data_IF_756954720121
#
_entry.id   IF_756954720121
#
_cell.length_a   1.000
_cell.length_b   1.000
_cell.length_c   1.000
_cell.angle_alpha   90.00
_cell.angle_beta   90.00
_cell.angle_gamma   90.00
#
_symmetry.space_group_name_H-M   'P 1'
#
loop_
_entity.id
_entity.type
_entity.pdbx_description
1 polymer ?
#
# COMPACT_ATOMS: atom_id res chain seq x y z
N UNK A 1 3.17 25.47 5.19
CA UNK A 1 2.60 25.23 4.29
C UNK A 1 0.99 24.52 4.37
N UNK A 2 -0.02 24.71 4.13
CA UNK A 2 -1.01 23.70 3.53
C UNK A 2 -1.31 23.55 2.47
N UNK A 3 -1.39 22.06 2.87
CA UNK A 3 -1.23 20.73 2.00
C UNK A 3 -2.40 19.94 2.05
N UNK A 4 -2.92 20.34 0.88
CA UNK A 4 -4.23 19.51 0.57
C UNK A 4 -4.14 17.99 -0.22
N UNK A 5 -4.09 17.20 0.24
CA UNK A 5 -3.96 15.81 -0.02
C UNK A 5 -5.06 15.17 -0.50
N UNK A 6 -5.18 14.53 -1.83
CA UNK A 6 -6.43 14.12 -2.41
C UNK A 6 -6.50 12.85 -2.78
N UNK A 7 -7.35 11.99 -2.38
CA UNK A 7 -7.38 10.54 -2.58
C UNK A 7 -8.95 10.26 -2.99
N UNK A 8 -8.94 9.07 -3.43
CA UNK A 8 -10.75 8.41 -3.57
C UNK A 8 -10.39 7.03 -3.29
N UNK A 9 -11.02 6.76 -1.95
CA UNK A 9 -10.38 5.69 -1.55
C UNK A 9 -12.26 5.00 -0.87
N UNK A 10 -12.68 3.71 -1.18
CA UNK A 10 -13.73 2.84 -0.15
C UNK A 10 -12.85 2.39 1.07
N UNK A 11 -11.67 2.05 1.12
CA UNK A 11 -11.43 1.45 2.11
C UNK A 11 -10.14 1.36 2.66
N UNK A 12 -9.67 1.12 4.35
CA UNK A 12 -8.11 1.60 3.86
C UNK A 12 -7.18 0.57 3.59
N UNK A 13 -6.28 0.91 2.83
CA UNK A 13 -5.35 0.35 2.15
C UNK A 13 -3.98 0.49 2.45
N UNK A 14 -3.00 0.24 1.88
CA UNK A 14 -1.54 0.72 1.67
C UNK A 14 -1.28 1.97 1.20
N UNK A 15 -1.94 2.60 0.41
CA UNK A 15 -1.52 3.63 -0.24
C UNK A 15 -2.32 4.84 0.91
N UNK A 16 -3.40 4.42 1.19
CA UNK A 16 -4.30 5.34 2.56
C UNK A 16 -3.49 5.40 3.83
N UNK A 17 -3.03 4.28 3.91
CA UNK A 17 -2.17 4.41 5.41
C UNK A 17 -0.57 5.06 5.24
N UNK A 18 -0.05 5.04 3.89
CA UNK A 18 0.91 6.05 3.93
C UNK A 18 0.62 7.44 3.29
N UNK A 19 -0.37 7.74 2.82
CA UNK A 19 -0.55 9.08 2.99
C UNK A 19 -1.46 9.39 4.33
N UNK A 20 -2.08 8.79 5.21
CA UNK A 20 -2.40 9.54 6.26
C UNK A 20 -0.40 9.24 7.27
N UNK A 21 0.08 8.18 7.64
CA UNK A 21 1.40 8.62 7.73
C UNK A 21 2.55 9.63 7.78
N UNK A 22 2.48 9.96 5.95
CA UNK A 22 2.81 11.54 5.39
C UNK A 22 2.11 12.72 6.16
N UNK A 23 0.95 12.47 6.16
CA UNK A 23 0.06 13.59 6.80
C UNK A 23 0.47 13.84 8.33
N UNK A 24 0.67 12.88 8.78
CA UNK A 24 0.85 12.99 10.77
C UNK A 24 2.39 13.97 10.45
N UNK A 25 3.30 13.10 9.76
CA UNK A 25 4.83 13.88 9.82
C UNK A 25 4.92 15.57 9.27
N UNK A 26 4.02 15.79 8.62
CA UNK A 26 3.72 17.10 8.31
C UNK A 26 3.31 17.75 9.37
N UNK A 27 2.45 17.23 9.72
CA UNK A 27 1.70 17.60 11.06
C UNK A 27 2.86 17.94 11.97
N UNK A 28 3.64 17.26 12.12
CA UNK A 28 4.54 16.98 13.74
C UNK A 28 5.44 18.02 13.17
N UNK A 29 5.99 18.43 11.99
CA UNK A 29 6.50 19.45 11.12
C UNK A 29 6.20 20.78 11.26
N UNK A 30 5.15 21.16 11.87
CA UNK A 30 4.59 22.38 11.99
C UNK A 30 3.99 23.01 10.42
N UNK A 31 3.31 21.75 9.68
CA UNK A 31 2.62 22.20 8.02
C UNK A 31 1.12 21.65 8.94
N UNK A 32 0.35 22.63 7.72
CA UNK A 32 -1.08 22.16 7.72
C UNK A 32 -1.49 21.28 6.51
N UNK A 33 -1.38 19.61 6.72
CA UNK A 33 -1.87 18.77 6.02
C UNK A 33 -3.77 18.30 6.34
N UNK A 34 -4.49 18.80 4.74
CA UNK A 34 -5.39 18.42 5.16
C UNK A 34 -6.05 17.20 4.06
N UNK A 35 -6.56 16.21 4.56
CA UNK A 35 -7.19 14.66 3.59
C UNK A 35 -8.12 15.46 2.98
N UNK A 36 -8.57 15.49 1.71
CA UNK A 36 -9.26 15.37 0.99
C UNK A 36 -9.62 14.19 0.08
N UNK A 37 -11.01 13.47 0.52
CA UNK A 37 -11.04 12.71 0.60
C UNK A 37 -12.60 12.36 -0.62
N UNK A 38 -11.94 11.70 -1.84
CA UNK A 38 -13.68 12.20 -2.70
C UNK A 38 -14.09 10.96 -2.67
N UNK A 39 -15.22 11.18 -2.54
CA UNK A 39 -16.20 9.77 -2.88
C UNK A 39 -17.50 10.76 -3.53
N UNK A 40 -18.74 8.95 -3.53
CA UNK A 40 -19.59 9.19 -4.15
C UNK A 40 -20.56 9.96 -3.23
N UNK A 41 -21.47 10.81 -3.68
CA UNK A 41 -22.59 11.57 -3.16
C UNK A 41 -23.18 11.00 -1.89
N UNK A 42 -23.66 10.04 -2.19
CA UNK A 42 -24.82 8.88 -1.39
C UNK A 42 -23.62 8.11 -0.18
N UNK A 43 -22.60 8.32 -0.17
CA UNK A 43 -21.33 7.74 0.90
C UNK A 43 -21.70 8.69 2.49
N UNK A 44 -22.00 8.66 3.22
CA UNK A 44 -21.92 9.50 4.20
C UNK A 44 -20.64 9.56 4.72
N UNK A 45 -20.16 8.54 5.30
CA UNK A 45 -18.05 8.65 5.63
C UNK A 45 -17.91 7.21 5.07
N UNK A 46 -16.00 7.39 4.77
CA UNK A 46 -15.52 6.24 4.16
C UNK A 46 -15.04 5.70 5.88
N UNK A 47 -14.31 4.41 5.95
CA UNK A 47 -13.66 3.96 7.01
C UNK A 47 -12.25 4.86 6.87
N UNK A 48 -11.54 5.35 5.75
CA UNK A 48 -10.62 5.99 5.59
C UNK A 48 -10.59 7.76 6.05
N UNK A 49 -11.63 7.81 6.29
CA UNK A 49 -12.12 9.58 7.18
C UNK A 49 -12.24 9.48 8.30
N UNK A 50 -12.77 8.26 8.63
CA UNK A 50 -12.89 8.04 10.44
C UNK A 50 -11.46 7.30 10.55
N UNK A 51 -10.83 6.85 10.09
CA UNK A 51 -9.12 6.68 10.60
C UNK A 51 -8.76 7.89 10.51
N UNK A 52 -8.47 9.04 9.57
CA UNK A 52 -7.97 10.04 9.47
C UNK A 52 -8.61 10.98 10.37
N UNK A 53 -10.17 11.20 11.25
CA UNK A 53 -10.84 11.64 11.77
C UNK A 53 -9.71 11.85 13.49
N UNK A 54 -9.76 10.22 13.74
CA UNK A 54 -9.10 9.47 14.97
C UNK A 54 -8.15 9.79 15.40
N UNK A 55 -6.67 9.85 13.98
CA UNK A 55 -5.69 10.39 14.14
C UNK A 55 -5.48 11.92 13.87
N UNK A 56 -6.36 12.64 14.39
CA UNK A 56 -5.93 14.09 14.32
C UNK A 56 -6.29 15.05 13.48
N UNK A 57 -6.13 14.23 12.30
CA UNK A 57 -6.02 15.08 10.63
C UNK A 57 -7.58 15.57 10.31
N UNK A 58 -7.40 16.83 10.16
CA UNK A 58 -8.45 17.56 9.07
C UNK A 58 -8.87 17.08 8.04
N UNK A 59 -10.19 16.37 7.96
CA UNK A 59 -10.67 15.94 6.78
C UNK A 59 -11.49 16.68 5.79
N UNK A 60 -11.29 17.13 4.44
CA UNK A 60 -12.64 17.48 4.00
C UNK A 60 -13.00 16.89 3.33
N UNK A 61 -14.00 16.43 2.76
CA UNK A 61 -15.34 15.93 2.64
C UNK A 61 -15.50 15.98 1.14
N UNK A 62 -15.01 15.67 0.11
CA UNK A 62 -15.34 16.22 -1.22
C UNK A 62 -16.10 15.05 -1.97
N UNK A 63 -17.43 15.38 -2.06
CA UNK A 63 -18.68 14.75 -2.54
C UNK A 63 -19.26 14.74 -3.58
N UNK A 64 -18.49 14.01 -5.03
CA UNK A 64 -18.08 14.47 -6.53
C UNK A 64 -19.08 13.00 -7.24
N UNK A 65 -19.33 12.97 -8.72
CA UNK A 65 -19.59 11.80 -8.84
C UNK A 65 -18.39 11.10 -9.68
N UNK A 66 -18.76 10.13 -10.02
CA UNK A 66 -17.15 9.29 -10.79
C UNK A 66 -16.99 9.72 -11.99
N UNK A 67 -18.08 10.47 -12.75
CA UNK A 67 -17.59 10.63 -13.77
C UNK A 67 -16.90 11.99 -14.08
N UNK A 68 -15.71 12.47 -15.07
CA UNK A 68 -15.03 13.41 -15.58
C UNK A 68 -16.35 14.02 -15.74
N UNK A 69 -16.72 15.19 -15.90
CA UNK A 69 -18.01 16.27 -15.98
C UNK A 69 -17.29 17.23 -15.89
N UNK A 70 -18.08 18.54 -16.49
CA UNK A 70 -17.64 19.90 -16.07
C UNK A 70 -17.88 20.70 -15.10
N UNK A 71 -19.52 20.06 -14.55
CA UNK A 71 -19.89 20.17 -13.15
C UNK A 71 -19.07 19.24 -11.74
N UNK A 72 -18.32 18.33 -11.66
CA UNK A 72 -17.79 17.80 -11.07
C UNK A 72 -16.60 18.16 -11.17
N UNK A 73 -15.32 18.87 -11.97
CA UNK A 73 -14.65 19.21 -12.14
C UNK A 73 -14.74 21.18 -11.31
N UNK A 74 -15.83 21.80 -11.94
CA UNK A 74 -15.81 23.28 -11.23
C UNK A 74 -16.20 23.23 -9.55
N UNK A 75 -17.05 21.90 -8.99
CA UNK A 75 -17.11 21.44 -7.85
C UNK A 75 -15.95 21.23 -7.14
N UNK A 76 -15.09 20.60 -7.49
CA UNK A 76 -13.45 19.78 -6.91
C UNK A 76 -12.58 21.42 -6.86
N UNK A 77 -12.49 22.17 -8.03
CA UNK A 77 -12.09 23.18 -7.82
C UNK A 77 -12.61 25.08 -7.35
N UNK A 78 -13.84 24.70 -6.73
CA UNK A 78 -14.80 25.39 -5.52
C UNK A 78 -14.07 24.78 -4.36
N UNK A 79 -13.94 23.64 -3.97
CA UNK A 79 -13.44 23.23 -2.61
C UNK A 79 -11.58 23.40 -2.15
N UNK A 80 -11.11 23.49 -3.52
CA UNK A 80 -9.77 23.29 -3.74
C UNK A 80 -9.88 24.99 -3.31
N UNK A 81 -10.08 26.27 -3.99
CA UNK A 81 -10.43 27.78 -3.77
C UNK A 81 -10.44 28.11 -2.20
N UNK A 82 -11.86 27.30 -1.74
CA UNK A 82 -12.17 27.31 0.15
C UNK A 82 -11.38 26.98 0.81
N UNK A 83 -10.42 25.91 0.33
CA UNK A 83 -9.40 25.18 1.29
C UNK A 83 -7.97 26.06 1.09
N UNK A 84 -7.85 27.21 -0.53
CA UNK A 84 -6.93 27.74 -0.36
C UNK A 84 -5.18 26.98 -0.19
N UNK A 85 -4.99 25.47 -0.55
CA UNK A 85 -4.20 25.38 -0.18
C UNK A 85 -2.72 25.55 -0.50
N UNK A 86 -1.46 25.90 -0.41
CA UNK A 86 -0.49 25.99 -0.97
C UNK A 86 0.37 24.88 -2.11
N UNK A 87 -0.37 23.83 -1.81
CA UNK A 87 0.22 22.84 -2.77
C UNK A 87 -0.97 21.76 -2.77
N UNK A 88 -1.59 20.98 -4.10
CA UNK A 88 -2.40 19.84 -4.17
C UNK A 88 -1.78 18.69 -4.27
N UNK A 89 -1.95 17.38 -3.46
CA UNK A 89 -1.29 16.40 -3.82
C UNK A 89 -2.40 15.08 -3.76
N UNK A 90 -1.78 14.72 -5.37
CA UNK A 90 -2.74 13.26 -5.75
C UNK A 90 -2.26 12.20 -5.52
N UNK A 91 -3.16 11.02 -4.78
CA UNK A 91 -2.85 9.81 -4.48
C UNK A 91 -3.16 8.70 -5.29
N UNK A 92 -3.90 9.29 -6.67
CA UNK A 92 -4.66 8.64 -7.14
C UNK A 92 -5.14 8.86 -8.76
N UNK A 93 -5.55 8.16 -9.43
CA UNK A 93 -6.00 8.94 -10.95
C UNK A 93 -6.87 9.32 -10.98
N UNK A 94 -8.16 9.70 -10.18
CA UNK A 94 -9.22 10.70 -9.74
C UNK A 94 -9.15 11.97 -9.73
N UNK A 95 -7.92 12.54 -8.82
CA UNK A 95 -7.62 13.55 -8.90
C UNK A 95 -6.67 14.01 -9.98
N UNK A 96 -5.55 13.28 -10.87
CA UNK A 96 -4.67 13.56 -11.47
C UNK A 96 -5.95 13.98 -13.44
N UNK A 97 -6.93 12.87 -13.14
CA UNK A 97 -7.86 13.34 -14.57
C UNK A 97 -8.57 14.81 -14.49
N UNK A 98 -9.25 14.98 -13.08
CA UNK A 98 -9.91 16.02 -13.28
C UNK A 98 -9.19 17.33 -12.97
N UNK A 99 -8.25 17.62 -12.26
CA UNK A 99 -7.57 18.86 -12.12
C UNK A 99 -5.83 18.62 -12.89
N UNK A 100 -5.33 17.55 -13.10
CA UNK A 100 -4.02 17.59 -14.09
C UNK A 100 -3.66 18.56 -15.43
N UNK A 101 -5.18 18.19 -16.44
CA UNK A 101 -5.45 19.19 -17.44
C UNK A 101 -5.46 20.81 -17.22
N UNK A 102 -5.66 21.17 -15.91
CA UNK A 102 -6.19 22.50 -15.58
C UNK A 102 -4.94 23.15 -16.04
N UNK A 103 -5.05 24.38 -16.03
CA UNK A 103 -4.32 25.15 -16.19
C UNK A 103 -3.47 25.70 -14.80
N UNK A 104 -2.22 25.80 -14.35
CA UNK A 104 -1.87 26.01 -13.03
C UNK A 104 -2.15 27.33 -12.27
N UNK A 105 -2.15 28.41 -13.13
CA UNK A 105 -3.23 29.34 -12.13
C UNK A 105 -4.63 29.05 -11.78
N UNK A 106 -5.30 27.98 -12.58
CA UNK A 106 -7.14 28.09 -11.97
C UNK A 106 -6.52 26.83 -10.37
N UNK A 107 -5.83 25.75 -10.48
CA UNK A 107 -5.56 24.25 -9.48
C UNK A 107 -4.57 24.85 -8.81
N UNK A 108 -3.39 25.67 -8.92
CA UNK A 108 -2.22 25.95 -8.12
C UNK A 108 -0.93 24.71 -7.99
N UNK A 109 -0.12 24.74 -7.74
CA UNK A 109 0.92 23.61 -7.68
C UNK A 109 0.21 22.23 -7.52
N UNK A 110 0.82 21.38 -8.33
CA UNK A 110 0.12 20.09 -8.01
C UNK A 110 1.02 19.05 -7.86
N UNK A 111 1.18 18.03 -7.44
CA UNK A 111 2.10 16.88 -7.03
C UNK A 111 1.44 15.63 -7.65
N UNK A 112 1.74 14.47 -8.15
CA UNK A 112 0.87 13.36 -8.29
C UNK A 112 1.86 12.06 -7.53
N UNK A 113 1.30 11.11 -6.90
CA UNK A 113 2.32 9.80 -5.87
C UNK A 113 1.08 8.80 -6.93
N UNK A 114 2.11 8.17 -7.64
CA UNK A 114 2.03 6.60 -7.81
C UNK A 114 2.25 5.62 -6.90
N UNK A 115 1.66 5.08 -6.37
CA UNK A 115 1.66 4.09 -5.46
C UNK A 115 1.86 2.66 -5.97
N UNK A 116 0.96 2.34 -7.08
CA UNK A 116 1.59 1.49 -7.78
C UNK A 116 0.73 1.63 -9.40
N UNK A 117 0.61 0.41 -10.62
CA UNK A 117 0.25 1.06 -11.50
C UNK A 117 -0.23 -0.93 -12.17
N UNK A 118 -1.52 -1.12 -12.22
CA UNK A 118 -1.74 -2.38 -12.66
C UNK A 118 -2.11 -2.32 -14.21
N UNK A 119 -1.70 -2.77 -14.86
CA UNK A 119 -2.05 -2.84 -16.29
C UNK A 119 -3.78 -3.33 -16.55
N UNK A 120 -4.59 -2.54 -16.91
CA UNK A 120 -5.84 -2.89 -17.15
C UNK A 120 -6.26 -3.44 -18.66
N UNK A 121 -7.33 -4.43 -18.65
CA UNK A 121 -7.70 -5.44 -19.86
C UNK A 121 -8.31 -4.01 -20.74
N UNK A 122 -7.37 -4.70 -22.39
CA UNK A 122 -7.77 -3.70 -23.16
C UNK A 122 -9.09 -3.47 -23.33
N UNK A 123 -9.71 -2.16 -23.64
CA UNK A 123 -11.40 -1.71 -23.83
C UNK A 123 -11.84 -2.01 -22.51
N UNK A 124 -11.81 -2.00 -21.03
CA UNK A 124 -11.97 -2.23 -19.93
C UNK A 124 -12.35 -0.28 -19.82
N UNK A 125 -13.22 -0.05 -18.93
CA UNK A 125 -13.77 1.10 -18.24
C UNK A 125 -12.42 1.79 -17.53
N UNK A 126 -11.69 0.56 -16.95
CA UNK A 126 -10.05 1.25 -16.63
C UNK A 126 -9.36 1.46 -17.48
N UNK A 127 -9.21 1.02 -18.15
CA UNK A 127 -8.27 1.30 -19.53
C UNK A 127 -8.41 2.85 -20.16
N UNK A 128 -9.37 3.13 -19.92
CA UNK A 128 -10.34 4.31 -20.60
C UNK A 128 -8.92 5.63 -19.52
N UNK A 129 -9.20 5.04 -17.88
CA UNK A 129 -9.14 6.05 -17.22
C UNK A 129 -7.77 5.68 -16.86
N UNK A 130 -7.21 5.17 -17.46
CA UNK A 130 -5.63 5.03 -17.20
C UNK A 130 -4.96 5.38 -18.23
N UNK A 131 -5.43 5.32 -19.62
CA UNK A 131 -5.05 6.76 -20.55
C UNK A 131 -5.39 8.10 -20.70
N UNK A 132 -6.47 8.74 -19.78
CA UNK A 132 -6.30 9.70 -19.18
C UNK A 132 -5.45 10.67 -17.90
N UNK A 133 -5.51 9.40 -17.13
CA UNK A 133 -4.63 9.85 -16.16
C UNK A 133 -3.15 9.91 -16.84
N UNK A 134 -2.06 9.16 -18.01
CA UNK A 134 -1.39 9.28 -18.31
C UNK A 134 -1.02 10.69 -19.14
N UNK A 135 -2.18 11.12 -20.15
CA UNK A 135 -2.61 12.77 -20.60
C UNK A 135 -2.22 13.23 -19.08
N UNK A 136 -3.17 13.39 -18.19
CA UNK A 136 -3.11 14.32 -16.96
C UNK A 136 -2.05 14.62 -16.48
N UNK A 137 -0.99 13.61 -16.31
CA UNK A 137 0.43 13.30 -15.50
C UNK A 137 1.34 14.58 -16.18
N UNK A 138 1.24 14.38 -17.76
CA UNK A 138 1.73 15.43 -18.61
C UNK A 138 1.34 17.08 -18.07
N UNK A 139 1.09 17.35 -17.40
CA UNK A 139 0.75 18.81 -17.18
C UNK A 139 0.90 18.72 -15.71
N UNK A 140 1.01 17.80 -14.98
CA UNK A 140 0.89 17.90 -13.63
C UNK A 140 2.89 18.25 -13.41
N UNK A 141 2.77 19.10 -12.10
CA UNK A 141 4.07 19.86 -12.22
C UNK A 141 5.52 18.54 -11.78
N UNK A 142 5.29 18.31 -10.75
CA UNK A 142 6.09 16.37 -10.76
C UNK A 142 4.95 15.46 -10.38
N UNK A 143 5.79 14.53 -10.71
CA UNK A 143 5.19 12.72 -10.48
C UNK A 143 6.22 12.24 -9.78
N UNK A 144 5.28 11.63 -8.65
CA UNK A 144 6.69 10.46 -7.86
C UNK A 144 5.56 9.69 -8.09
N UNK A 145 7.02 8.46 -8.18
CA UNK A 145 6.93 6.73 -7.54
C UNK A 145 7.73 6.47 -6.67
N UNK A 146 6.92 5.25 -5.68
CA UNK A 146 7.41 5.04 -5.16
C UNK A 146 8.67 3.85 -4.90
N UNK A 147 8.77 3.78 -6.38
CA UNK A 147 10.11 3.17 -6.47
C UNK A 147 11.15 3.19 -7.29
N UNK A 148 12.50 3.02 -7.71
CA UNK A 148 13.18 2.87 -9.45
C UNK A 148 12.73 2.30 -10.07
N UNK A 149 11.89 1.22 -9.96
CA UNK A 149 11.58 0.41 -11.09
C UNK A 149 10.35 0.88 -11.50
N UNK A 150 9.73 1.72 -11.30
CA UNK A 150 8.44 2.25 -11.52
C UNK A 150 8.87 3.84 -12.55
N UNK A 151 9.95 3.92 -12.86
CA UNK A 151 10.39 5.42 -13.44
C UNK A 151 10.30 4.51 -14.82
N UNK A 152 10.35 3.59 -15.00
CA UNK A 152 10.24 2.92 -16.60
C UNK A 152 8.69 2.21 -16.69
N UNK A 153 7.99 2.99 -15.65
CA UNK A 153 6.13 2.46 -16.04
C UNK A 153 5.83 3.47 -17.82
N UNK A 154 4.85 2.67 -18.56
CA UNK A 154 4.08 3.51 -19.37
C UNK A 154 3.48 4.68 -19.05
N UNK A 155 3.22 5.10 -18.12
CA UNK A 155 2.58 5.81 -17.30
C UNK A 155 3.07 7.54 -17.66
N UNK A 156 4.64 7.00 -17.13
CA UNK A 156 5.59 8.13 -17.21
C UNK A 156 5.82 8.89 -19.01
N UNK A 157 5.30 7.78 -19.88
CA UNK A 157 5.96 8.17 -21.24
C UNK A 157 5.23 9.90 -21.61
N UNK A 158 6.27 10.73 -21.68
CA UNK A 158 5.82 12.45 -21.96
C UNK A 158 5.54 13.04 -20.60
N UNK A 159 6.06 12.47 -19.42
CA UNK A 159 6.31 13.44 -18.48
C UNK A 159 7.57 13.70 -18.56
N UNK A 160 8.33 14.89 -18.24
CA UNK A 160 9.59 15.19 -18.46
C UNK A 160 10.61 14.76 -17.18
N UNK A 161 11.45 14.39 -17.78
CA UNK A 161 12.44 13.82 -16.63
C UNK A 161 13.14 14.63 -15.24
N UNK A 162 13.01 15.54 -15.50
CA UNK A 162 13.47 17.18 -14.48
C UNK A 162 11.68 16.41 -13.24
N UNK A 163 10.64 15.92 -13.93
CA UNK A 163 9.61 16.27 -13.15
C UNK A 163 8.96 15.03 -12.81
N UNK A 164 10.16 14.07 -12.49
CA UNK A 164 9.83 12.58 -11.88
C UNK A 164 10.86 12.64 -11.00
N UNK A 165 10.09 12.51 -9.87
CA UNK A 165 10.87 12.08 -9.01
C UNK A 165 10.78 10.63 -8.05
N UNK A 166 12.11 10.27 -7.60
CA UNK A 166 12.01 8.87 -6.69
C UNK A 166 11.58 8.52 -5.02
N UNK A 167 10.47 8.92 -4.62
CA UNK A 167 9.98 9.04 -3.15
C UNK A 167 9.85 7.86 -2.48
N UNK A 168 10.37 6.95 -2.08
CA UNK A 168 10.20 5.78 -1.27
C UNK A 168 8.70 5.72 0.06
N UNK A 169 8.15 4.79 -0.15
CA UNK A 169 7.20 4.53 1.08
C UNK A 169 7.74 4.71 2.35
N UNK A 170 7.64 5.38 3.14
CA UNK A 170 8.23 5.15 4.73
C UNK A 170 6.96 5.08 5.89
N UNK A 171 7.67 4.50 6.85
CA UNK A 171 6.38 3.74 7.68
C UNK A 171 7.00 4.57 9.10
N UNK A 172 6.17 4.44 10.07
CA UNK A 172 6.87 5.42 11.83
C UNK A 172 7.34 4.03 12.13
N UNK A 173 8.60 4.35 12.83
CA UNK A 173 8.69 3.21 13.90
C UNK A 173 7.89 2.76 14.81
N UNK A 174 7.90 1.26 14.92
CA UNK A 174 6.79 0.43 15.30
C UNK A 174 6.45 0.87 16.74
N UNK A 175 7.15 1.46 17.47
CA UNK A 175 6.13 1.84 18.75
C UNK A 175 5.42 2.66 18.74
N UNK A 176 5.80 3.95 18.14
CA UNK A 176 5.18 5.20 17.50
C UNK A 176 3.76 4.66 16.92
N UNK A 177 4.13 3.68 16.17
CA UNK A 177 2.55 3.19 15.06
C UNK A 177 1.40 2.72 16.02
N UNK A 178 2.51 1.52 17.03
CA UNK A 178 1.39 0.68 18.25
C UNK A 178 0.87 1.98 18.94
N UNK A 179 1.71 3.18 19.41
CA UNK A 179 1.22 3.85 20.28
C UNK A 179 -0.11 4.88 19.28
N UNK A 180 -0.35 5.07 17.93
CA UNK A 180 -1.02 5.87 17.34
C UNK A 180 -2.37 4.83 17.10
N UNK A 181 -1.99 3.81 16.60
CA UNK A 181 -3.25 2.45 16.94
C UNK A 181 -3.79 2.98 18.00
N UNK A 182 -3.53 2.58 19.45
CA UNK A 182 -4.08 2.97 20.45
C UNK A 182 -4.46 4.02 21.32
N UNK A 183 -4.46 5.15 20.38
CA UNK A 183 -4.81 6.25 20.73
C UNK A 183 -5.73 6.76 19.42
N UNK A 184 -5.65 6.22 18.42
CA UNK A 184 -6.53 5.89 17.92
C UNK A 184 -7.78 5.36 17.63
N UNK A 185 -8.17 4.43 18.47
CA UNK A 185 -9.35 3.85 18.75
C UNK A 185 -9.43 2.38 18.67
N UNK A 186 -7.86 1.91 17.87
CA UNK A 186 -8.23 0.92 16.82
C UNK A 186 -8.53 -0.21 17.19
N UNK A 187 -9.59 -1.23 16.84
CA UNK A 187 -10.32 -2.00 17.21
C UNK A 187 -8.91 -3.11 17.42
N UNK A 188 -9.21 -3.74 18.65
CA UNK A 188 -8.43 -4.87 19.13
C UNK A 188 -7.95 -5.50 18.37
N UNK A 189 -6.70 -6.80 17.98
CA UNK A 189 -6.83 -7.98 17.16
C UNK A 189 -7.86 -8.94 17.79
N UNK A 190 -8.65 -10.02 16.97
CA UNK A 190 -9.80 -10.47 17.40
C UNK A 190 -9.12 -11.47 17.67
N UNK A 191 -9.89 -12.00 19.08
CA UNK A 191 -8.99 -12.88 20.18
C UNK A 191 -8.72 -14.31 19.32
N UNK A 192 -9.54 -14.37 18.28
CA UNK A 192 -10.10 -16.13 17.97
C UNK A 192 -8.89 -16.00 16.70
N UNK A 193 -8.18 -15.27 16.01
CA UNK A 193 -6.98 -14.80 15.41
C UNK A 193 -5.66 -14.94 15.92
N UNK A 194 -5.78 -14.15 16.99
CA UNK A 194 -4.53 -14.71 18.16
C UNK A 194 -4.36 -16.01 18.92
N UNK A 195 -5.91 -16.83 19.18
CA UNK A 195 -5.94 -17.69 19.30
C UNK A 195 -5.43 -18.87 18.42
N UNK A 196 -5.70 -18.45 16.60
CA UNK A 196 -5.35 -19.09 15.99
C UNK A 196 -3.75 -18.87 15.32
N UNK A 197 -3.27 -18.24 15.60
CA UNK A 197 -1.95 -18.57 15.28
C UNK A 197 -1.26 -18.89 16.88
N UNK A 198 -1.65 -18.74 18.02
CA UNK A 198 -1.00 -19.91 19.13
C UNK A 198 -0.86 -21.25 18.85
N UNK A 199 -2.11 -21.52 18.10
CA UNK A 199 -2.10 -23.27 17.86
C UNK A 199 -0.88 -23.62 17.35
N UNK A 200 -0.28 -23.39 16.03
CA UNK A 200 0.92 -24.00 15.53
C UNK A 200 1.86 -22.80 14.81
N UNK A 201 2.68 -22.57 14.62
CA UNK A 201 3.68 -21.86 13.49
C UNK A 201 2.78 -21.31 12.03
N UNK A 202 2.52 -20.09 12.32
CA UNK A 202 1.76 -19.50 11.42
C UNK A 202 2.61 -18.80 10.59
N UNK A 203 2.25 -18.83 9.27
CA UNK A 203 2.95 -17.81 8.26
C UNK A 203 1.90 -16.83 7.55
N UNK A 204 1.87 -15.41 7.71
CA UNK A 204 0.80 -14.45 7.36
C UNK A 204 0.99 -13.76 6.08
N UNK A 205 0.28 -13.91 5.20
CA UNK A 205 0.38 -12.83 4.07
C UNK A 205 -1.17 -11.52 4.55
N UNK A 206 -0.85 -10.37 4.20
CA UNK A 206 -1.29 -9.21 4.40
C UNK A 206 -1.36 -8.73 3.17
N UNK A 207 -2.63 -8.59 2.44
CA UNK A 207 -3.51 -7.94 1.36
C UNK A 207 -4.71 -7.80 0.81
N UNK A 208 -4.97 -7.14 0.12
CA UNK A 208 -6.10 -6.98 -0.85
C UNK A 208 -6.28 -8.03 -1.32
N UNK A 209 -7.46 -8.95 -1.46
CA UNK A 209 -7.86 -10.10 -1.98
C UNK A 209 -7.90 -9.55 -3.41
N UNK A 210 -6.97 -9.73 -4.52
CA UNK A 210 -7.45 -9.36 -5.81
C UNK A 210 -6.19 -9.67 -6.70
N UNK A 211 -6.40 -10.18 -7.46
CA UNK A 211 -5.71 -11.54 -9.19
C UNK A 211 -4.70 -10.64 -8.99
N UNK A 212 -3.64 -9.53 -8.47
CA UNK A 212 -2.29 -9.56 -8.22
C UNK A 212 -1.92 -9.95 -7.41
N UNK A 213 -2.37 -10.17 -6.28
CA UNK A 213 -1.74 -10.52 -4.97
C UNK A 213 -1.83 -12.22 -5.14
N UNK A 214 -1.95 -12.97 -5.97
CA UNK A 214 -1.38 -14.38 -6.86
C UNK A 214 -2.03 -15.24 -5.37
N UNK A 215 -3.05 -14.90 -4.33
CA UNK A 215 -3.62 -15.94 -2.92
C UNK A 215 -3.79 -17.86 -3.23
N UNK A 216 -4.44 -17.77 -4.65
CA UNK A 216 -4.61 -18.83 -5.16
C UNK A 216 -3.56 -19.90 -5.33
N UNK A 217 -2.36 -19.00 -5.50
CA UNK A 217 -0.80 -19.83 -6.16
C UNK A 217 -0.57 -20.11 -4.68
N UNK A 218 -0.54 -19.42 -4.01
CA UNK A 218 0.30 -19.67 -2.77
C UNK A 218 -0.60 -20.42 -1.93
N UNK A 219 -1.65 -20.54 -1.45
CA UNK A 219 -3.19 -21.87 -1.83
C UNK A 219 -2.40 -23.42 -2.19
N UNK A 220 -2.03 -23.21 -3.26
CA UNK A 220 -1.22 -24.61 -4.17
C UNK A 220 -0.24 -24.66 -3.68
N UNK A 221 1.04 -23.68 -3.43
CA UNK A 221 2.19 -24.01 -3.08
C UNK A 221 2.30 -24.35 -1.69
N UNK A 222 1.46 -23.72 -0.50
CA UNK A 222 1.02 -24.20 0.83
C UNK A 222 0.94 -25.55 1.32
N UNK A 223 -0.52 -26.08 0.52
CA UNK A 223 -0.84 -27.63 0.22
C UNK A 223 0.12 -28.25 0.01
N UNK A 224 0.99 -27.79 -1.18
CA UNK A 224 2.06 -28.66 -1.60
C UNK A 224 3.49 -28.79 -0.41
N UNK A 225 3.92 -27.63 -0.18
CA UNK A 225 4.84 -27.51 0.84
C UNK A 225 4.80 -28.07 2.06
N UNK A 226 3.43 -28.01 2.79
CA UNK A 226 2.76 -28.62 4.09
C UNK A 226 3.13 -30.34 3.93
N UNK A 227 1.96 -30.74 2.83
CA UNK A 227 2.34 -32.42 2.83
C UNK A 227 3.73 -32.62 2.79
N UNK A 228 4.91 -31.87 2.11
CA UNK A 228 5.85 -32.55 2.32
C UNK A 228 7.05 -32.40 3.55
N UNK A 229 6.86 -31.20 4.02
CA UNK A 229 7.63 -30.40 5.41
C UNK A 229 6.76 -31.40 7.11
N UNK A 230 5.95 -32.67 6.69
CA UNK A 230 5.32 -33.33 8.13
C UNK A 230 4.19 -32.30 8.65
N UNK A 231 3.70 -31.56 7.79
CA UNK A 231 1.89 -30.85 7.96
C UNK A 231 2.24 -29.97 9.57
N UNK A 232 2.83 -29.33 10.13
CA UNK A 232 2.60 -28.57 11.40
C UNK A 232 2.51 -27.18 11.52
N UNK A 233 2.56 -26.34 9.65
CA UNK A 233 2.47 -24.82 9.70
C UNK A 233 0.55 -24.67 9.11
N UNK A 234 0.27 -23.40 9.77
CA UNK A 234 -0.69 -22.87 9.65
C UNK A 234 -0.81 -21.71 8.45
N UNK A 235 -1.75 -21.18 7.81
CA UNK A 235 -1.68 -19.80 6.80
C UNK A 235 -2.73 -19.34 7.14
N UNK A 236 -2.40 -17.72 7.86
CA UNK A 236 -3.48 -16.91 7.82
C UNK A 236 -3.48 -15.79 6.75
N UNK A 237 -4.27 -15.41 6.05
CA UNK A 237 -4.32 -14.34 5.04
C UNK A 237 -5.37 -13.43 5.59
N UNK A 238 -4.94 -11.97 5.62
CA UNK A 238 -5.26 -11.12 6.23
C UNK A 238 -5.70 -9.91 5.19
N UNK A 239 -6.74 -9.48 4.46
CA UNK A 239 -7.15 -8.73 4.09
C UNK A 239 -8.97 -8.55 3.38
N UNK A 240 -9.41 -7.83 2.22
CA UNK A 240 -10.78 -8.20 2.11
C UNK A 240 -10.44 -8.01 0.53
N UNK A 241 -11.38 -8.26 -0.65
CA UNK A 241 -11.57 -8.15 -2.08
C UNK A 241 -12.43 -9.17 -3.14
N UNK A 242 -12.07 -8.98 -3.83
CA UNK A 242 -13.49 -9.47 -4.94
C UNK A 242 -13.05 -10.95 -4.70
N UNK A 243 -11.82 -11.37 -4.64
CA UNK A 243 -11.10 -12.91 -4.70
C UNK A 243 -11.54 -14.07 -3.26
N UNK A 244 -12.08 -13.00 -2.38
CA UNK A 244 -12.66 -13.63 -1.12
C UNK A 244 -13.36 -14.94 -1.58
N UNK A 245 -14.77 -15.40 -2.15
CA UNK A 245 -15.43 -16.56 -2.62
C UNK A 245 -14.48 -16.98 -3.23
N UNK A 246 -13.50 -16.77 -4.12
CA UNK A 246 -12.43 -18.00 -5.13
C UNK A 246 -11.55 -18.54 -3.93
N UNK A 247 -11.14 -17.72 -3.42
CA UNK A 247 -10.12 -18.15 -1.96
C UNK A 247 -10.46 -19.11 -1.14
N UNK A 248 -11.90 -18.91 -0.44
CA UNK A 248 -12.69 -19.94 0.40
C UNK A 248 -13.22 -21.37 -0.70
N UNK A 249 -13.29 -21.66 -1.35
CA UNK A 249 -13.44 -22.59 -2.57
C UNK A 249 -12.45 -23.18 -2.70
N UNK A 250 -11.38 -22.48 -2.83
CA UNK A 250 -9.95 -23.28 -3.38
C UNK A 250 -9.06 -23.63 -2.12
N UNK A 251 -9.49 -23.09 -0.53
CA UNK A 251 -9.22 -23.90 0.61
C UNK A 251 -10.06 -25.22 0.94
N UNK A 252 -11.34 -25.43 0.55
CA UNK A 252 -12.44 -26.33 0.68
C UNK A 252 -11.39 -27.59 -0.33
N UNK A 253 -11.07 -27.19 -1.51
CA UNK A 253 -10.60 -28.07 -2.96
C UNK A 253 -9.55 -28.62 -2.21
N UNK A 254 -8.87 -28.14 -1.38
CA UNK A 254 -7.12 -28.23 -1.52
C UNK A 254 -6.74 -29.04 0.32
N UNK A 255 -8.21 -29.36 1.00
CA UNK A 255 -8.56 -29.52 1.93
C UNK A 255 -7.95 -29.14 3.06
N UNK A 256 -7.63 -27.55 3.51
CA UNK A 256 -7.19 -27.01 3.88
C UNK A 256 -8.19 -26.03 4.79
N UNK A 257 -9.45 -26.51 4.79
CA UNK A 257 -10.35 -26.28 6.50
C UNK A 257 -9.61 -26.27 7.48
N UNK A 258 -9.99 -25.34 8.42
CA UNK A 258 -9.47 -25.28 9.87
C UNK A 258 -7.10 -25.11 9.77
N UNK A 259 -6.96 -25.27 8.41
CA UNK A 259 -5.32 -24.97 8.50
C UNK A 259 -5.09 -23.68 8.18
N UNK A 260 -6.17 -23.47 7.26
CA UNK A 260 -5.79 -21.57 6.52
C UNK A 260 -7.09 -20.66 6.94
N UNK A 261 -6.62 -19.64 7.49
CA UNK A 261 -7.84 -18.61 7.50
C UNK A 261 -7.79 -17.46 6.94
N UNK A 262 -8.98 -17.43 6.33
CA UNK A 262 -9.06 -15.97 5.74
C UNK A 262 -10.14 -15.10 7.09
N UNK A 263 -8.77 -14.02 7.00
CA UNK A 263 -9.14 -12.95 8.52
C UNK A 263 -10.14 -12.42 8.09
N UNK A 264 -10.23 -11.98 6.87
CA UNK A 264 -10.90 -10.77 6.52
C UNK A 264 -9.88 -9.17 6.79
N UNK A 265 -10.69 -7.78 6.62
CA UNK A 265 -9.71 -7.08 7.50
C UNK A 265 -9.49 -6.78 8.82
N UNK A 266 -8.62 -6.81 9.03
CA UNK A 266 -8.04 -6.29 10.14
C UNK A 266 -7.48 -4.62 10.60
N UNK A 267 -8.21 -3.82 11.28
CA UNK A 267 -6.99 -2.80 12.11
C UNK A 267 -5.63 -2.85 12.78
N UNK A 268 -4.91 -2.84 12.00
CA UNK A 268 -3.40 -2.70 12.54
C UNK A 268 -3.11 -4.19 12.35
N UNK A 269 -3.30 -5.05 11.40
CA UNK A 269 -3.08 -6.12 10.66
C UNK A 269 -1.39 -6.69 11.09
N UNK A 270 -0.39 -5.56 10.99
CA UNK A 270 1.15 -6.06 10.98
C UNK A 270 1.33 -6.56 12.37
N UNK A 271 0.24 -6.48 13.46
CA UNK A 271 0.57 -7.06 14.92
C UNK A 271 0.28 -8.06 15.24
N UNK A 272 -0.41 -9.15 14.04
CA UNK A 272 -0.23 -10.18 13.86
C UNK A 272 1.07 -10.94 13.26
N UNK A 273 1.88 -9.80 13.06
CA UNK A 273 3.15 -10.64 12.42
C UNK A 273 4.40 -10.63 13.98
N UNK A 274 4.16 -9.96 14.68
CA UNK A 274 4.81 -10.05 16.53
C UNK A 274 5.00 -11.57 16.76
N UNK A 275 3.77 -12.51 16.24
CA UNK A 275 3.64 -13.63 16.17
C UNK A 275 3.68 -14.65 15.40
N UNK A 276 4.30 -14.46 14.18
CA UNK A 276 3.85 -15.11 12.89
C UNK A 276 5.61 -15.87 13.10
N UNK A 277 5.62 -16.94 12.24
CA UNK A 277 6.41 -17.78 11.78
C UNK A 277 7.43 -17.41 10.75
N UNK A 278 6.67 -16.33 9.88
CA UNK A 278 6.69 -15.81 8.68
C UNK A 278 5.97 -15.22 7.66
N UNK A 279 6.45 -14.27 7.08
CA UNK A 279 5.40 -13.58 6.30
C UNK A 279 5.79 -14.27 4.72
N UNK A 280 4.75 -13.85 3.90
CA UNK A 280 4.81 -14.01 2.33
C UNK A 280 4.04 -13.44 1.78
N UNK A 281 4.55 -13.42 0.79
CA UNK A 281 4.13 -11.94 -0.95
C UNK A 281 4.69 -13.14 -1.93
N UNK A 282 2.89 -13.91 -2.46
CA UNK A 282 3.03 -13.84 -3.32
C UNK A 282 2.80 -13.37 -4.71
N UNK A 283 2.62 -12.01 -4.85
CA UNK A 283 2.25 -10.82 -5.61
C UNK A 283 3.23 -11.10 -7.31
N UNK A 284 2.04 -11.01 -8.25
CA UNK A 284 2.53 -10.82 -9.54
C UNK A 284 3.19 -9.15 -10.21
N UNK A 285 2.32 -8.38 -9.20
CA UNK A 285 2.81 -6.73 -8.85
C UNK A 285 2.69 -6.36 -7.74
N UNK A 286 3.70 -4.91 -7.31
CA UNK A 286 4.00 -4.74 -6.06
C UNK A 286 4.77 -2.50 -6.64
N UNK A 287 4.08 -1.69 -5.86
CA UNK A 287 4.86 -0.75 -6.11
C UNK A 287 6.42 -0.84 -5.26
N UNK A 288 5.95 -0.36 -3.60
CA UNK A 288 6.99 -0.29 -2.86
C UNK A 288 5.71 -0.79 -1.28
N UNK A 289 5.27 -2.37 -1.23
CA UNK A 289 4.07 -2.75 -0.10
C UNK A 289 4.62 -2.87 1.07
N UNK A 290 3.46 -1.78 1.46
CA UNK A 290 3.68 -1.54 2.99
C UNK A 290 3.71 -2.56 4.32
N UNK A 291 2.83 -3.85 3.77
CA UNK A 291 3.24 -4.93 4.38
C UNK A 291 4.67 -5.89 4.76
N UNK A 292 5.79 -5.04 3.51
CA UNK A 292 6.90 -5.49 3.65
C UNK A 292 8.03 -5.29 4.50
N UNK A 293 7.31 -4.02 4.74
CA UNK A 293 8.12 -2.49 5.50
C UNK A 293 7.85 -2.91 7.05
N UNK A 294 6.46 -3.35 7.29
CA UNK A 294 5.76 -3.94 8.58
C UNK A 294 6.44 -4.89 8.56
N UNK A 295 6.70 -6.20 8.20
CA UNK A 295 7.54 -7.53 8.24
C UNK A 295 9.00 -7.19 8.66
N UNK A 296 9.07 -6.20 7.75
CA UNK A 296 10.65 -6.20 7.97
C UNK A 296 10.63 -5.36 9.79
N UNK A 297 10.16 -4.44 10.29
CA UNK A 297 10.52 -3.42 11.72
C UNK A 297 9.53 -4.92 12.73
N UNK A 298 8.97 -5.80 12.30
CA UNK A 298 8.64 -7.10 13.10
C UNK A 298 9.82 -8.04 12.71
N UNK A 299 10.75 -8.09 12.55
CA UNK A 299 11.59 -9.31 12.47
C UNK A 299 11.40 -10.31 11.80
N UNK A 300 10.34 -10.41 11.15
CA UNK A 300 9.74 -11.63 10.63
C UNK A 300 10.97 -12.33 10.23
N UNK A 301 10.85 -13.36 9.68
CA UNK A 301 11.57 -14.06 8.32
C UNK A 301 10.40 -14.12 7.00
N UNK A 302 10.71 -13.66 5.74
CA UNK A 302 10.43 -13.04 5.00
C UNK A 302 10.79 -14.21 3.22
N UNK A 303 9.62 -14.72 2.84
CA UNK A 303 9.81 -15.04 1.71
C UNK A 303 8.58 -14.02 0.42
N UNK A 304 9.29 -13.73 -0.55
CA UNK A 304 8.27 -12.60 -1.42
C UNK A 304 8.93 -12.98 -2.80
N UNK A 305 7.80 -12.44 -3.52
CA UNK A 305 8.30 -12.97 -5.50
C UNK A 305 9.00 -11.65 -5.44
N UNK A 306 9.79 -11.92 -6.51
CA UNK A 306 11.02 -10.71 -7.08
C UNK A 306 10.30 -9.60 -8.12
N UNK A 307 8.93 -8.81 -7.49
CA UNK A 307 8.41 -7.89 -7.91
C UNK A 307 8.62 -6.19 -7.64
N UNK A 308 8.27 -5.30 -8.42
CA UNK A 308 8.42 -3.93 -8.34
C UNK A 308 9.71 -4.02 -6.95
N UNK A 309 9.55 -3.45 -6.12
CA UNK A 309 10.45 -2.40 -5.11
C UNK A 309 11.22 -3.80 -3.94
N UNK A 310 10.30 -4.93 -4.70
CA UNK A 310 10.87 -6.28 -3.34
C UNK A 310 12.15 -6.51 -3.47
N UNK A 311 12.59 -6.84 -4.84
CA UNK A 311 14.36 -7.29 -5.13
C UNK A 311 15.35 -6.02 -4.25
N UNK A 312 15.10 -4.59 -4.58
CA UNK A 312 15.46 -3.78 -3.75
C UNK A 312 15.52 -3.61 -2.42
N UNK A 313 14.29 -3.70 -1.82
CA UNK A 313 14.31 -4.08 -0.38
C UNK A 313 14.25 -5.30 0.56
N UNK A 314 14.38 -6.04 -0.25
CA UNK A 314 15.16 -7.76 0.09
C UNK A 314 16.67 -7.66 -0.10
N UNK A 315 17.77 -6.74 -0.73
CA UNK A 315 18.88 -6.47 -1.46
C UNK A 315 19.20 -7.75 -1.35
N UNK A 316 18.45 -8.24 -3.18
CA UNK A 316 18.72 -9.17 -3.86
C UNK A 316 18.78 -10.51 -3.44
N UNK A 317 17.60 -10.75 -2.30
CA UNK A 317 17.77 -11.80 -1.30
C UNK A 317 18.54 -12.00 0.08
N UNK A 318 19.34 -10.98 0.14
CA UNK A 318 20.24 -10.90 1.68
C UNK A 318 19.39 -10.95 2.64
N UNK A 319 18.46 -10.46 2.55
CA UNK A 319 17.14 -9.73 3.77
C UNK A 319 16.00 -10.77 3.69
N UNK A 320 15.91 -11.29 2.65
CA UNK A 320 14.68 -12.55 2.94
C UNK A 320 14.27 -13.14 1.65
N UNK A 321 14.01 -14.54 1.43
CA UNK A 321 14.03 -15.34 0.35
C UNK A 321 13.41 -14.66 -0.96
N UNK A 322 13.74 -14.37 -1.98
CA UNK A 322 13.22 -13.97 -3.16
C UNK A 322 13.01 -15.68 -3.80
N UNK A 323 12.16 -15.35 -4.90
CA UNK A 323 10.94 -16.08 -6.05
C UNK A 323 10.38 -15.68 -6.60
N UNK A 324 10.56 -16.32 -7.98
CA UNK A 324 9.90 -16.01 -9.59
C UNK A 324 8.92 -15.59 -9.42
N UNK A 325 7.89 -14.26 -9.84
CA UNK A 325 6.67 -14.52 -9.94
C UNK A 325 6.06 -15.17 -10.84
N UNK A 326 4.54 -16.18 -10.07
CA UNK A 326 3.92 -16.78 -10.70
C UNK A 326 4.97 -18.37 -10.78
N UNK A 327 5.89 -18.80 -9.88
CA UNK A 327 6.36 -19.77 -9.92
C UNK A 327 5.97 -20.65 -8.89
N UNK A 328 4.82 -21.73 -9.48
CA UNK A 328 4.70 -22.66 -8.11
C UNK A 328 5.41 -23.70 -7.63
N UNK A 329 6.28 -24.01 -8.51
CA UNK A 329 7.30 -24.99 -8.09
C UNK A 329 8.23 -24.13 -7.02
N UNK A 330 9.24 -22.68 -7.37
CA UNK A 330 9.94 -21.90 -6.35
C UNK A 330 9.25 -21.46 -5.27
N UNK A 331 7.81 -20.87 -5.52
CA UNK A 331 7.64 -20.33 -4.45
C UNK A 331 6.78 -22.07 -3.21
N UNK A 332 6.78 -23.09 -3.88
CA UNK A 332 6.60 -24.02 -3.22
C UNK A 332 7.74 -24.52 -1.95
N UNK A 333 8.97 -24.66 -2.87
CA UNK A 333 10.70 -24.25 -2.11
C UNK A 333 10.70 -23.95 -1.05
N UNK A 334 10.11 -22.23 -1.44
CA UNK A 334 10.52 -21.28 -0.88
C UNK A 334 9.59 -21.73 0.60
N UNK A 335 8.49 -21.61 0.85
CA UNK A 335 7.55 -22.02 1.60
C UNK A 335 8.07 -23.18 2.76
N UNK A 336 8.90 -24.59 2.18
CA UNK A 336 9.29 -25.46 2.84
C UNK A 336 10.71 -25.17 3.08
N UNK A 337 11.44 -24.22 2.99
CA UNK A 337 12.87 -23.51 3.61
C UNK A 337 12.00 -22.31 4.67
N UNK A 338 10.96 -21.35 4.99
CA UNK A 338 10.75 -20.95 5.57
C UNK A 338 9.75 -21.69 6.53
N UNK A 339 9.27 -22.90 6.82
CA UNK A 339 8.95 -24.17 7.43
C UNK A 339 10.26 -24.43 8.10
N UNK A 340 11.17 -25.02 7.73
CA UNK A 340 12.21 -25.65 8.21
C UNK A 340 12.93 -24.59 9.05
N UNK A 341 13.23 -23.22 9.15
CA UNK A 341 13.86 -22.44 9.13
C UNK A 341 15.01 -21.82 8.33
N UNK A 342 14.97 -23.08 7.22
CA UNK A 342 16.62 -22.46 6.24
C UNK A 342 16.44 -21.63 6.01
N UNK A 343 15.76 -20.41 5.60
CA UNK A 343 15.29 -19.16 4.44
C UNK A 343 15.66 -18.15 5.71
N UNK A 344 16.20 -18.04 6.98
CA UNK A 344 15.98 -17.07 7.80
C UNK A 344 17.30 -16.98 8.94
N UNK A 345 18.12 -16.64 8.84
CA UNK A 345 19.27 -16.31 9.41
C UNK A 345 18.99 -15.08 10.25
N UNK A 346 19.51 -15.01 11.46
CA UNK A 346 19.53 -13.23 11.83
C UNK A 346 19.75 -12.74 11.88
N UNK A 347 21.07 -12.96 10.93
CA UNK A 347 21.68 -11.43 10.14
C UNK A 347 20.57 -11.16 9.15
N UNK A 348 20.21 -12.03 8.42
CA UNK A 348 19.18 -11.21 7.16
C UNK A 348 17.96 -10.50 7.61
N UNK A 349 17.33 -11.10 8.96
CA UNK A 349 16.69 -10.16 9.87
C UNK A 349 16.65 -9.26 10.31
N UNK A 350 18.32 -9.20 10.79
CA UNK A 350 18.82 -8.13 11.45
C UNK A 350 18.82 -7.04 10.37
N UNK A 351 19.20 -7.28 9.72
CA UNK A 351 19.42 -6.95 7.94
C UNK A 351 18.76 -6.14 7.65
N UNK A 352 17.39 -6.98 7.43
CA UNK A 352 15.75 -6.17 7.22
C UNK A 352 15.53 -5.01 8.26
N UNK A 353 15.87 -5.64 9.11
CA UNK A 353 15.56 -4.65 10.42
C UNK A 353 16.14 -3.00 10.66
N UNK A 354 17.52 -3.51 9.92
CA UNK A 354 18.33 -1.65 9.86
C UNK A 354 17.82 -1.43 8.47
N UNK A 355 17.56 -1.69 7.81
CA UNK A 355 17.82 -1.20 6.64
C UNK A 355 15.90 -0.12 6.69
N UNK A 356 14.92 -1.39 6.65
CA UNK A 356 13.80 -0.56 7.28
C UNK A 356 13.57 1.43 8.40
N UNK A 357 14.44 0.54 9.31
CA UNK A 357 15.12 1.55 10.51
C UNK A 357 15.40 3.01 9.72
N UNK A 358 16.63 3.06 8.49
CA UNK A 358 17.10 3.66 8.47
C UNK A 358 16.39 4.50 6.94
N UNK A 359 16.37 3.93 6.08
CA UNK A 359 15.83 4.20 4.79
C UNK A 359 14.10 4.23 4.71
N UNK A 360 13.24 3.80 5.57
CA UNK A 360 11.89 3.79 4.93
C UNK A 360 11.20 4.35 6.47
N UNK A 361 11.52 5.32 6.53
CA UNK A 361 11.30 5.94 7.93
C UNK A 361 9.69 6.59 7.48
N UNK A 362 8.65 7.35 7.86
CA UNK A 362 7.77 7.76 7.73
C UNK A 362 8.18 9.61 7.43
N UNK A 363 9.37 9.87 8.84
CA UNK A 363 9.49 11.12 8.65
C UNK A 363 11.34 11.78 7.42
N UNK A 364 11.79 10.10 7.14
CA UNK A 364 12.34 10.69 6.03
C UNK A 364 11.44 10.99 4.39
N UNK A 365 10.55 10.46 4.41
CA UNK A 365 9.62 10.85 3.36
C UNK A 365 9.09 11.63 3.40
N UNK A 366 8.67 12.10 4.39
CA UNK A 366 8.10 13.42 4.38
C UNK A 366 8.92 14.76 4.35
N UNK A 367 10.54 14.86 4.93
CA UNK A 367 11.12 15.94 4.55
C UNK A 367 11.54 15.60 3.04
N UNK A 368 11.17 14.71 2.32
CA UNK A 368 11.57 14.38 0.57
C UNK A 368 10.18 15.05 0.16
N UNK A 369 9.42 14.56 0.57
CA UNK A 369 7.96 15.34 -0.05
C UNK A 369 8.15 16.96 0.32
N UNK A 370 8.31 17.24 1.50
CA UNK A 370 8.06 18.80 1.46
C UNK A 370 9.65 19.87 0.57
N UNK A 371 10.66 19.22 0.06
CA UNK A 371 11.48 19.15 -0.51
C UNK A 371 10.70 19.65 -1.53
N UNK A 372 10.03 18.63 -2.39
CA UNK A 372 9.31 18.09 -3.70
C UNK A 372 8.51 19.85 -3.78
N UNK A 373 7.26 19.34 -2.73
CA UNK A 373 6.61 20.83 -2.61
C UNK A 373 7.38 22.19 -2.52
N UNK A 374 8.28 22.30 -1.79
CA UNK A 374 9.18 23.72 -2.24
C UNK A 374 9.65 23.93 -3.84
N UNK A 375 10.02 22.96 -3.94
CA UNK A 375 10.43 22.79 -5.85
C UNK A 375 9.34 23.64 -6.70
N UNK A 376 8.48 22.41 -6.39
CA UNK A 376 7.20 23.12 -7.49
C UNK A 376 6.09 24.37 -7.08
N UNK A 377 6.82 25.24 -5.94
CA UNK A 377 6.12 26.49 -5.42
C UNK A 377 6.97 27.64 -6.05
N UNK A 378 7.96 27.46 -5.99
CA UNK A 378 9.42 28.34 -6.60
C UNK A 378 8.88 28.55 -7.91
N UNK A 379 8.72 26.95 -8.70
CA UNK A 379 8.36 27.24 -10.53
C UNK A 379 7.04 27.79 -10.61
#
# INVERSE_FOLDING_TARGET
>A
MRILHLIHSEGVYGAELILLYLAREQQRLGHEPLVGSIRDPRTEQTPFEALARSWGLPVVPIRIASRPTPPVVRSLLRTVREVAPDVLHSHGYKANILLGPLPRRLRGPMIATLHGWTAARTFSALWLYERLDRLSLRRIDSVVVVARCMLQLAALRGVAPARRLVIENGIPPRDERLADLAAGGVTPVPGELLEFIARQPTLVAIGRLAPEKRFTLLLEAFARARSQSGGSHQLLIVGEGPERRVLARRIAMLRLAGIVRLAGYVDGADRLLARAAGFVISSRSEGLPLALLEAMQWRVPILASAVGAIPELLDAGRRGRLVAPDDLAALTSGLQGLMSGDCSSGEAIASAWQAVSARYTSARMAEQYLAAYATIRAD
#
